data_IF_666294170075
#
_entry.id   IF_666294170075
#
_cell.length_a   1.000
_cell.length_b   1.000
_cell.length_c   1.000
_cell.angle_alpha   90.00
_cell.angle_beta   90.00
_cell.angle_gamma   90.00
#
_symmetry.space_group_name_H-M   'P 1'
#
loop_
_entity.id
_entity.type
_entity.pdbx_description
1 polymer ?
#
# COMPACT_ATOMS: atom_id res chain seq x y z
N UNK A 1 19.60 23.95 29.94
CA UNK A 1 19.88 22.61 29.42
C UNK A 1 18.85 22.15 28.53
N UNK A 2 18.85 22.44 27.78
CA UNK A 2 18.19 21.31 26.27
C UNK A 2 18.04 20.09 26.60
N UNK A 3 16.69 18.86 26.46
CA UNK A 3 17.20 17.80 26.63
C UNK A 3 17.16 17.16 25.09
N UNK A 4 18.44 16.28 24.91
CA UNK A 4 19.16 15.43 24.12
C UNK A 4 17.88 15.44 22.68
N UNK A 5 16.76 15.10 23.21
CA UNK A 5 15.83 14.69 22.25
C UNK A 5 15.06 15.45 21.52
N UNK A 6 15.20 16.85 21.62
CA UNK A 6 15.33 17.84 20.60
C UNK A 6 16.36 18.44 19.89
N UNK A 7 17.39 17.68 19.74
CA UNK A 7 18.57 17.73 19.35
C UNK A 7 18.49 16.75 18.23
N UNK A 8 17.72 16.01 18.14
CA UNK A 8 17.32 14.50 17.19
C UNK A 8 16.65 14.98 16.37
N UNK A 9 15.85 15.47 16.87
CA UNK A 9 14.50 15.67 15.88
C UNK A 9 14.65 16.75 15.03
N UNK A 10 15.88 17.82 15.51
CA UNK A 10 16.36 19.08 14.34
C UNK A 10 17.27 18.20 13.40
N UNK A 11 17.99 17.22 13.81
CA UNK A 11 18.84 16.74 13.05
C UNK A 11 18.11 15.14 12.03
N UNK A 12 17.59 15.03 12.34
CA UNK A 12 16.27 14.40 11.42
C UNK A 12 15.53 15.26 10.21
N UNK A 13 15.19 16.00 10.99
CA UNK A 13 14.88 17.14 10.33
C UNK A 13 15.48 17.74 9.01
N UNK A 14 17.10 18.20 9.96
CA UNK A 14 17.95 18.50 8.32
C UNK A 14 18.60 17.59 7.72
N UNK A 15 18.34 16.32 7.91
CA UNK A 15 19.26 15.19 6.90
C UNK A 15 17.97 14.86 5.99
N UNK A 16 16.67 14.61 5.94
CA UNK A 16 15.59 14.94 5.26
C UNK A 16 15.65 16.02 4.17
N UNK A 17 15.35 17.45 5.05
CA UNK A 17 16.10 18.72 3.94
C UNK A 17 17.52 18.32 3.39
N UNK A 18 18.27 17.94 4.23
CA UNK A 18 19.58 17.66 2.93
C UNK A 18 19.13 16.57 1.76
N UNK A 19 18.03 15.16 2.22
CA UNK A 19 17.83 14.16 1.00
C UNK A 19 16.93 15.12 -0.13
N UNK A 20 16.52 15.82 0.17
CA UNK A 20 15.44 17.00 -0.58
C UNK A 20 16.03 18.13 -1.43
N UNK A 21 17.43 18.25 -0.75
CA UNK A 21 17.85 19.38 -1.71
C UNK A 21 19.32 18.81 -2.75
N UNK A 22 19.50 17.62 -2.32
CA UNK A 22 20.68 17.13 -3.27
C UNK A 22 20.14 16.27 -4.56
N UNK A 23 18.68 16.09 -4.43
CA UNK A 23 17.35 16.02 -5.58
C UNK A 23 17.23 17.64 -6.43
N UNK A 24 17.61 18.12 -5.84
CA UNK A 24 17.42 19.88 -6.22
C UNK A 24 18.29 20.56 -6.92
N UNK A 25 19.36 19.58 -7.56
CA UNK A 25 20.89 20.09 -8.34
C UNK A 25 21.19 19.11 -9.66
N UNK A 26 19.82 18.68 -10.38
CA UNK A 26 20.23 18.61 -11.92
C UNK A 26 19.41 20.25 -12.75
N UNK A 27 20.09 21.25 -12.44
CA UNK A 27 19.41 22.43 -13.34
C UNK A 27 19.71 22.15 -14.75
N UNK A 28 19.00 20.70 -15.47
CA UNK A 28 18.92 20.95 -17.02
C UNK A 28 17.58 21.65 -17.32
N UNK A 29 18.01 22.69 -18.10
CA UNK A 29 16.73 23.33 -18.88
C UNK A 29 15.56 22.87 -19.04
N UNK A 30 14.33 24.02 -18.67
CA UNK A 30 13.42 22.98 -18.85
C UNK A 30 12.06 23.32 -20.22
N UNK A 31 12.81 21.98 -21.02
CA UNK A 31 12.25 22.44 -22.76
C UNK A 31 11.42 21.27 -22.73
N UNK A 32 11.27 20.00 -21.84
CA UNK A 32 9.99 19.73 -21.90
C UNK A 32 9.01 19.49 -20.76
N UNK A 33 8.20 19.79 -21.33
CA UNK A 33 7.29 20.36 -20.36
C UNK A 33 6.04 19.17 -20.27
N UNK A 34 6.31 18.01 -20.29
CA UNK A 34 5.34 16.67 -19.99
C UNK A 34 5.91 15.53 -19.23
N UNK A 35 7.04 15.72 -18.66
CA UNK A 35 7.54 14.55 -17.96
C UNK A 35 7.45 14.70 -16.13
N UNK A 36 6.80 15.77 -15.54
CA UNK A 36 6.85 15.87 -14.67
C UNK A 36 5.92 16.13 -13.34
N UNK A 37 4.55 15.37 -14.18
CA UNK A 37 3.37 15.62 -13.78
C UNK A 37 2.66 15.16 -12.43
N UNK A 38 3.65 13.75 -11.97
CA UNK A 38 3.34 12.59 -10.80
C UNK A 38 3.71 12.70 -9.66
N UNK A 39 4.52 14.30 -9.08
CA UNK A 39 4.56 14.46 -7.67
C UNK A 39 3.91 14.72 -6.49
N UNK A 40 3.50 13.80 -5.59
CA UNK A 40 2.62 13.97 -4.46
C UNK A 40 3.40 14.15 -3.20
N UNK A 41 3.40 15.60 -2.90
CA UNK A 41 4.12 15.49 -1.14
C UNK A 41 2.56 16.13 -0.15
N UNK A 42 2.21 15.02 0.58
CA UNK A 42 0.95 15.47 1.35
C UNK A 42 1.76 15.14 3.18
N UNK A 43 0.98 15.85 3.55
CA UNK A 43 1.40 16.53 4.76
C UNK A 43 -0.19 16.33 5.99
N UNK A 44 -0.36 15.60 6.73
CA UNK A 44 -1.39 15.82 7.27
C UNK A 44 -1.40 15.92 8.92
N UNK A 45 -1.51 16.62 9.26
CA UNK A 45 -1.45 16.29 10.93
C UNK A 45 -2.54 15.71 11.63
N UNK A 46 -2.39 14.25 12.39
CA UNK A 46 -3.56 13.90 12.74
C UNK A 46 -3.23 13.39 14.12
N UNK A 47 -4.37 13.26 14.65
CA UNK A 47 -4.66 13.14 15.99
C UNK A 47 -5.00 11.23 16.27
N UNK A 48 -4.33 10.73 16.66
CA UNK A 48 -4.59 9.14 17.12
C UNK A 48 -4.83 8.86 18.17
N UNK A 49 -5.70 7.81 18.53
CA UNK A 49 -5.98 7.28 19.61
C UNK A 49 -4.79 6.76 19.92
N UNK A 50 -3.85 6.80 21.73
CA UNK A 50 -3.18 5.70 22.25
C UNK A 50 -3.72 4.81 22.23
N UNK A 51 -3.45 3.24 21.87
CA UNK A 51 -3.75 1.80 22.30
C UNK A 51 -3.42 1.50 23.75
N UNK A 52 -2.75 2.28 24.19
CA UNK A 52 -2.22 1.71 25.42
C UNK A 52 -2.85 2.70 26.62
N UNK A 53 -2.86 4.37 26.21
CA UNK A 53 -3.67 5.14 27.24
C UNK A 53 -4.34 5.85 26.85
N UNK A 54 -5.36 6.25 27.87
CA UNK A 54 -6.60 6.98 27.26
C UNK A 54 -6.20 8.72 26.97
N UNK A 55 -5.13 8.92 26.12
CA UNK A 55 -4.52 9.92 25.65
C UNK A 55 -4.77 9.65 24.03
N UNK A 56 -4.86 10.88 23.43
CA UNK A 56 -4.69 10.76 21.89
C UNK A 56 -3.19 11.84 21.39
N UNK A 57 -2.13 11.13 20.86
CA UNK A 57 -1.06 11.39 20.41
C UNK A 57 -1.16 12.39 19.53
N UNK A 58 -0.70 13.65 19.02
CA UNK A 58 -0.63 14.34 18.09
C UNK A 58 0.53 14.15 17.17
N UNK A 59 0.04 13.60 15.62
CA UNK A 59 1.34 13.31 14.52
C UNK A 59 0.98 13.88 13.30
N UNK A 60 1.97 13.66 12.67
CA UNK A 60 2.10 13.84 10.96
C UNK A 60 2.12 12.90 9.97
N UNK A 61 0.91 12.53 9.36
CA UNK A 61 1.07 11.59 8.36
C UNK A 61 1.42 12.30 7.03
N UNK A 62 3.01 11.35 6.85
CA UNK A 62 3.30 12.25 5.39
C UNK A 62 3.13 10.76 4.16
N UNK A 63 2.87 11.62 2.97
CA UNK A 63 3.09 10.30 1.81
C UNK A 63 4.24 11.15 0.61
N UNK A 64 5.37 10.75 0.08
CA UNK A 64 5.78 11.16 -0.81
C UNK A 64 6.08 10.18 -2.15
N UNK A 65 5.50 10.94 -3.36
CA UNK A 65 5.21 9.40 -4.30
C UNK A 65 5.95 10.48 -5.52
N UNK A 66 6.64 9.57 -6.42
CA UNK A 66 7.09 10.01 -7.49
C UNK A 66 7.59 8.85 -8.87
N UNK A 67 7.39 8.97 -10.11
CA UNK A 67 8.28 8.26 -10.81
C UNK A 67 9.29 9.12 -11.56
N UNK A 68 10.10 7.80 -11.58
CA UNK A 68 11.26 8.16 -11.52
C UNK A 68 11.64 8.03 -12.99
N UNK A 69 11.05 6.99 -13.39
CA UNK A 69 10.39 6.76 -15.04
C UNK A 69 8.96 6.16 -15.53
N UNK A 70 9.06 6.89 -16.15
CA UNK A 70 7.46 7.35 -17.30
C UNK A 70 7.75 6.58 -18.99
N UNK A 71 7.26 5.76 -19.59
CA UNK A 71 7.66 5.51 -20.94
C UNK A 71 6.13 5.09 -21.22
N UNK A 72 5.59 5.74 -21.91
CA UNK A 72 4.20 5.44 -22.99
C UNK A 72 4.91 4.34 -24.27
N UNK A 73 4.45 3.29 -24.61
CA UNK A 73 5.01 3.21 -25.81
C UNK A 73 3.26 2.51 -26.68
N UNK A 74 2.82 2.27 -27.71
CA UNK A 74 1.88 2.03 -28.52
C UNK A 74 0.84 2.78 -28.20
N UNK A 75 1.03 4.32 -29.23
CA UNK A 75 0.22 5.35 -29.24
C UNK A 75 -0.78 5.14 -30.46
N UNK A 76 -1.66 4.94 -30.50
CA UNK A 76 -2.67 4.95 -31.48
C UNK A 76 -3.89 5.98 -31.77
N UNK A 77 -3.91 6.31 -32.78
CA UNK A 77 -5.15 7.55 -33.03
C UNK A 77 -6.13 6.95 -33.49
N UNK A 78 -7.04 7.53 -32.78
CA UNK A 78 -8.47 7.68 -32.45
C UNK A 78 -8.78 7.26 -33.39
N UNK A 79 -10.26 6.00 -33.55
CA UNK A 79 -10.49 5.61 -34.80
C UNK A 79 -11.54 6.62 -35.71
N UNK A 80 -11.69 8.09 -35.39
CA UNK A 80 -12.47 8.33 -36.15
C UNK A 80 -12.09 9.89 -36.31
N UNK A 81 -10.53 10.62 -36.98
CA UNK A 81 -10.33 11.44 -36.95
C UNK A 81 -9.33 12.03 -38.17
N UNK A 82 -10.17 12.15 -38.79
CA UNK A 82 -9.91 12.72 -40.55
C UNK A 82 -9.67 13.77 -41.05
N UNK A 83 -10.02 14.82 -40.14
CA UNK A 83 -10.01 16.14 -40.59
C UNK A 83 -8.84 17.05 -38.62
N UNK A 84 -8.43 16.39 -37.84
CA UNK A 84 -8.20 16.80 -36.62
C UNK A 84 -6.64 16.07 -36.44
N UNK A 85 -5.64 17.15 -35.55
CA UNK A 85 -4.32 15.74 -35.10
C UNK A 85 -5.02 15.27 -33.77
N UNK A 86 -4.80 14.02 -33.51
CA UNK A 86 -5.63 12.83 -32.59
C UNK A 86 -5.13 12.95 -31.43
N UNK A 87 -5.82 13.14 -30.73
CA UNK A 87 -5.66 12.64 -29.20
C UNK A 87 -5.33 10.73 -29.26
N UNK A 88 -3.79 10.72 -29.06
CA UNK A 88 -3.32 9.54 -28.87
C UNK A 88 -4.02 8.82 -28.07
N UNK A 89 -4.09 7.73 -28.24
CA UNK A 89 -4.73 6.67 -27.44
C UNK A 89 -3.43 5.85 -26.30
N UNK A 90 -3.03 5.65 -25.28
CA UNK A 90 -1.97 4.98 -25.01
C UNK A 90 -2.90 3.64 -24.84
N UNK A 91 -2.14 2.45 -25.60
CA UNK A 91 -2.88 1.26 -25.09
C UNK A 91 -1.12 0.65 -24.64
N UNK A 92 -0.07 1.34 -24.31
CA UNK A 92 1.07 0.29 -23.20
C UNK A 92 1.88 1.49 -22.53
N UNK A 93 2.31 1.86 -21.44
CA UNK A 93 2.77 2.21 -20.75
C UNK A 93 3.87 1.98 -19.52
N UNK A 94 5.17 1.80 -19.56
CA UNK A 94 5.83 1.20 -18.32
C UNK A 94 6.46 2.20 -16.97
N UNK A 95 6.62 2.21 -15.86
CA UNK A 95 6.42 2.99 -14.97
C UNK A 95 7.40 2.48 -14.01
N UNK A 96 8.49 3.35 -13.20
CA UNK A 96 9.29 3.09 -12.07
C UNK A 96 8.90 4.13 -11.00
N UNK A 97 7.92 3.79 -10.36
CA UNK A 97 7.24 4.45 -9.15
C UNK A 97 8.04 4.02 -7.76
N UNK A 98 7.98 5.51 -6.58
CA UNK A 98 8.60 5.06 -5.91
C UNK A 98 7.46 6.13 -4.81
N UNK A 99 7.14 5.41 -3.58
CA UNK A 99 6.29 5.36 -2.42
C UNK A 99 7.13 5.52 -1.29
N UNK A 100 7.16 6.63 -0.64
CA UNK A 100 7.56 6.98 0.84
C UNK A 100 6.40 7.42 2.13
N UNK A 101 5.97 6.46 2.50
CA UNK A 101 4.72 6.91 3.42
C UNK A 101 4.98 6.94 5.24
N UNK A 102 4.25 7.13 6.16
CA UNK A 102 4.51 6.78 7.39
C UNK A 102 3.82 7.69 7.96
N UNK A 103 4.00 7.53 9.60
CA UNK A 103 2.90 8.56 10.60
C UNK A 103 4.65 8.74 11.62
N UNK A 104 4.97 10.40 11.86
CA UNK A 104 5.60 10.35 12.53
C UNK A 104 4.71 10.98 13.91
N UNK A 105 5.13 10.39 15.24
CA UNK A 105 4.77 10.84 16.83
C UNK A 105 5.74 11.64 17.71
N UNK A 106 5.00 12.94 18.31
CA UNK A 106 6.42 13.26 19.20
C UNK A 106 6.83 11.92 20.17
N UNK A 107 6.10 11.18 20.30
CA UNK A 107 6.80 9.59 21.11
C UNK A 107 6.40 8.11 20.24
N UNK A 108 7.47 8.13 19.79
CA UNK A 108 7.45 6.78 19.00
C UNK A 108 6.50 5.21 19.11
N UNK A 109 6.51 5.60 20.94
CA UNK A 109 5.96 4.12 21.39
C UNK A 109 4.47 4.44 21.49
N UNK A 110 3.69 5.82 21.57
CA UNK A 110 2.50 6.27 21.57
C UNK A 110 2.12 6.04 20.19
N UNK A 111 2.69 5.91 19.07
CA UNK A 111 2.50 6.08 17.72
C UNK A 111 1.87 4.41 17.19
N UNK A 112 0.53 4.28 17.22
CA UNK A 112 -0.74 2.99 16.78
C UNK A 112 -0.05 2.95 15.52
N UNK A 113 0.50 3.91 14.42
CA UNK A 113 0.70 3.29 12.86
C UNK A 113 2.02 3.71 12.99
N UNK A 114 3.00 2.87 14.00
CA UNK A 114 4.15 2.96 13.80
C UNK A 114 5.21 3.00 12.50
N UNK A 115 4.52 2.29 11.72
CA UNK A 115 5.54 2.17 10.52
C UNK A 115 5.70 3.36 9.19
N UNK A 116 7.13 3.21 8.88
CA UNK A 116 7.68 3.89 7.65
C UNK A 116 7.96 2.82 6.40
N UNK A 117 7.12 3.11 5.71
CA UNK A 117 6.99 2.11 4.31
C UNK A 117 7.86 3.16 2.97
N UNK A 118 9.03 2.31 2.70
CA UNK A 118 9.78 2.90 1.62
C UNK A 118 8.94 1.86 0.24
N UNK A 119 8.43 1.85 -0.72
CA UNK A 119 8.23 1.02 -1.85
C UNK A 119 8.76 2.05 -3.26
N UNK A 120 9.30 0.92 -4.08
CA UNK A 120 9.58 0.86 -5.44
C UNK A 120 9.16 -0.24 -6.23
N UNK A 121 8.27 0.47 -7.13
CA UNK A 121 7.11 -0.46 -7.96
C UNK A 121 7.51 -0.33 -9.20
N UNK A 122 8.34 -1.37 -10.28
CA UNK A 122 8.39 -1.19 -11.75
C UNK A 122 6.83 -2.11 -12.22
N UNK A 123 6.36 -1.18 -13.13
CA UNK A 123 5.30 -1.59 -13.36
C UNK A 123 4.95 -1.28 -15.05
N UNK A 124 4.52 -2.78 -15.90
CA UNK A 124 4.10 -2.40 -17.03
C UNK A 124 2.40 -2.26 -16.99
N UNK A 125 1.99 -1.59 -18.13
CA UNK A 125 0.56 -1.65 -18.22
C UNK A 125 0.33 -2.20 -20.02
N UNK A 126 -0.63 -2.33 -20.06
CA UNK A 126 -1.18 -2.27 -21.73
C UNK A 126 -3.06 -2.73 -21.50
N UNK A 127 -3.63 -1.40 -22.76
CA UNK A 127 -4.60 -2.09 -22.85
C UNK A 127 -5.35 -3.02 -24.10
N UNK A 128 -6.40 -3.86 -24.56
CA UNK A 128 -6.65 -4.21 -25.59
C UNK A 128 -6.87 -3.47 -26.60
N UNK A 129 -6.55 -3.20 -27.86
CA UNK A 129 -6.85 -2.66 -29.17
C UNK A 129 -8.55 -1.70 -28.74
N UNK A 130 -9.16 -2.24 -28.36
CA UNK A 130 -11.05 -1.85 -28.07
C UNK A 130 -11.08 -1.11 -26.48
N UNK A 131 -9.52 -1.14 -25.78
CA UNK A 131 -10.07 -0.95 -24.68
C UNK A 131 -10.74 -1.51 -23.84
N UNK A 132 -11.47 -2.82 -23.90
CA UNK A 132 -12.29 -3.67 -23.17
C UNK A 132 -11.65 -4.48 -22.15
N UNK A 133 -10.39 -4.48 -22.83
CA UNK A 133 -9.36 -5.54 -21.41
C UNK A 133 -8.17 -4.48 -20.96
N UNK A 134 -7.86 -4.54 -19.53
CA UNK A 134 -6.90 -3.48 -19.32
C UNK A 134 -5.88 -5.02 -18.55
N UNK A 135 -4.50 -5.08 -19.05
CA UNK A 135 -4.10 -5.70 -17.64
C UNK A 135 -2.46 -5.02 -17.54
N UNK A 136 -2.23 -4.62 -16.16
CA UNK A 136 -1.20 -4.20 -15.56
C UNK A 136 -0.51 -5.42 -15.00
N UNK A 137 0.63 -5.58 -14.75
CA UNK A 137 2.10 -6.00 -14.03
C UNK A 137 2.91 -5.44 -13.47
N UNK A 138 3.49 -5.89 -12.51
CA UNK A 138 4.87 -5.59 -11.69
C UNK A 138 5.65 -6.41 -11.25
N UNK A 139 6.69 -5.60 -10.38
CA UNK A 139 7.83 -6.17 -9.98
C UNK A 139 7.48 -4.70 -8.22
N UNK A 140 7.68 -5.40 -7.23
CA UNK A 140 7.77 -4.25 -6.12
C UNK A 140 9.12 -4.82 -5.45
N UNK A 141 9.71 -3.85 -4.57
CA UNK A 141 10.62 -4.23 -3.04
C UNK A 141 9.98 -2.89 -2.28
N UNK A 142 9.98 -4.01 -1.38
CA UNK A 142 9.34 -2.71 -0.27
C UNK A 142 10.04 -2.77 1.26
N UNK A 143 10.57 -2.04 1.48
CA UNK A 143 11.04 -1.55 3.03
C UNK A 143 9.89 -1.41 3.82
N UNK A 144 10.14 -1.66 5.33
CA UNK A 144 8.83 -1.39 6.32
C UNK A 144 9.85 -1.41 7.08
N UNK A 145 9.52 -0.39 8.29
CA UNK A 145 10.48 -0.13 9.70
C UNK A 145 9.69 0.72 10.60
N UNK A 146 9.56 0.75 11.49
CA UNK A 146 9.18 1.45 12.73
C UNK A 146 9.90 3.08 13.00
N UNK A 147 9.37 4.02 13.51
CA UNK A 147 10.02 5.55 13.72
C UNK A 147 11.30 4.78 14.59
N UNK A 148 11.48 3.96 15.25
CA UNK A 148 12.75 3.65 15.98
C UNK A 148 13.88 3.13 14.83
N UNK A 149 13.28 2.11 14.08
CA UNK A 149 14.31 1.27 13.69
C UNK A 149 14.82 0.25 14.07
N UNK A 150 13.94 -0.27 14.98
CA UNK A 150 14.21 -1.39 15.62
C UNK A 150 13.36 -2.96 14.86
N UNK A 151 12.16 -2.30 14.26
CA UNK A 151 11.51 -3.89 13.70
C UNK A 151 11.80 -3.14 11.82
N UNK A 152 12.31 -4.06 11.44
CA UNK A 152 12.67 -4.01 9.69
C UNK A 152 12.53 -5.39 9.05
N UNK A 153 11.57 -4.96 8.18
CA UNK A 153 10.95 -5.99 6.78
C UNK A 153 11.45 -5.53 5.45
N UNK A 154 11.77 -6.50 5.42
CA UNK A 154 12.05 -6.27 3.37
C UNK A 154 10.99 -7.48 2.77
N UNK A 155 10.48 -6.25 1.65
CA UNK A 155 9.24 -7.49 0.85
C UNK A 155 9.58 -7.22 -0.49
N UNK A 156 9.49 -8.48 -1.45
CA UNK A 156 9.24 -7.88 -2.84
C UNK A 156 8.63 -9.21 -2.82
N UNK A 157 7.85 -9.07 -4.46
CA UNK A 157 7.20 -9.53 -4.82
C UNK A 157 6.47 -9.18 -6.73
N UNK A 158 5.84 -10.02 -7.09
CA UNK A 158 4.91 -9.77 -8.42
C UNK A 158 3.58 -9.24 -7.94
N UNK A 159 3.37 -8.49 -9.03
CA UNK A 159 1.29 -8.07 -8.63
C UNK A 159 1.28 -8.00 -10.30
N UNK A 160 -0.10 -8.20 -10.55
CA UNK A 160 -0.79 -8.47 -11.66
C UNK A 160 -2.33 -7.29 -11.22
N UNK A 161 -2.74 -6.96 -12.51
CA UNK A 161 -4.22 -6.80 -12.31
C UNK A 161 -4.28 -6.66 -13.38
N UNK A 162 -6.10 -7.14 -13.52
CA UNK A 162 -6.47 -6.79 -14.47
C UNK A 162 -8.32 -6.07 -14.78
N UNK A 163 -8.67 -5.52 -15.67
CA UNK A 163 -9.92 -5.01 -15.10
C UNK A 163 -10.44 -5.02 -16.84
N UNK A 164 -11.66 -5.01 -17.03
CA UNK A 164 -12.07 -5.36 -18.39
C UNK A 164 -13.82 -4.70 -18.27
N UNK A 165 -13.94 -3.91 -19.26
CA UNK A 165 -15.67 -3.18 -19.42
C UNK A 165 -16.34 -4.67 -19.80
N UNK A 166 -16.25 -5.93 -20.02
CA UNK A 166 -17.18 -6.76 -20.05
C UNK A 166 -17.04 -8.40 -19.55
N UNK A 167 -16.09 -8.69 -18.83
CA UNK A 167 -16.27 -9.79 -18.28
C UNK A 167 -18.06 -10.29 -17.58
N UNK A 168 -18.70 -9.18 -16.53
CA UNK A 168 -19.92 -9.80 -16.64
C UNK A 168 -20.65 -8.53 -16.55
N UNK A 169 -19.96 -6.73 -16.29
CA UNK A 169 -20.65 -5.69 -16.04
C UNK A 169 -19.54 -4.85 -16.66
N UNK A 170 -19.53 -3.19 -16.47
CA UNK A 170 -18.70 -2.28 -17.17
C UNK A 170 -17.79 -2.57 -15.76
N UNK A 171 -16.53 -2.13 -15.81
CA UNK A 171 -15.50 -2.27 -14.93
C UNK A 171 -15.19 -3.06 -14.17
N UNK A 172 -15.39 -4.32 -13.94
CA UNK A 172 -14.78 -5.37 -13.33
C UNK A 172 -13.42 -5.29 -13.09
N UNK A 173 -12.83 -5.78 -12.06
CA UNK A 173 -11.32 -5.21 -11.69
C UNK A 173 -11.03 -6.70 -10.46
N UNK A 174 -9.58 -7.18 -11.33
CA UNK A 174 -9.21 -8.42 -9.93
C UNK A 174 -7.93 -8.19 -10.38
N UNK A 175 -7.04 -8.15 -9.12
CA UNK A 175 -6.15 -7.97 -8.66
C UNK A 175 -5.36 -9.32 -8.19
N UNK A 176 -4.26 -9.37 -8.16
CA UNK A 176 -3.02 -10.82 -7.36
C UNK A 176 -2.27 -10.03 -7.40
N UNK A 177 -1.35 -10.04 -6.06
CA UNK A 177 -0.24 -10.11 -5.41
C UNK A 177 0.48 -11.39 -4.51
N UNK A 178 1.51 -11.48 -5.21
CA UNK A 178 2.61 -12.71 -4.60
C UNK A 178 3.75 -11.84 -4.01
N UNK A 179 4.41 -12.28 -2.72
CA UNK A 179 5.26 -12.01 -2.05
C UNK A 179 6.15 -12.62 -1.43
N UNK A 180 7.27 -12.58 -1.56
CA UNK A 180 8.43 -12.84 -0.40
C UNK A 180 8.82 -11.76 0.62
N UNK A 181 9.01 -12.18 1.60
CA UNK A 181 9.33 -10.83 2.62
C UNK A 181 10.16 -11.55 3.92
N UNK A 182 11.61 -11.19 4.36
CA UNK A 182 11.86 -11.54 5.73
C UNK A 182 10.90 -10.23 6.95
N UNK A 183 10.62 -10.66 7.58
CA UNK A 183 9.48 -10.41 8.53
C UNK A 183 10.37 -10.20 10.09
N UNK A 184 10.38 -9.55 10.86
CA UNK A 184 10.42 -8.96 11.89
C UNK A 184 9.20 -9.18 13.00
N UNK A 185 9.58 -10.14 13.83
CA UNK A 185 8.37 -10.50 14.82
C UNK A 185 8.50 -9.75 15.80
N UNK A 186 9.41 -9.27 16.55
CA UNK A 186 9.71 -8.65 17.64
C UNK A 186 8.69 -7.89 18.17
N UNK A 187 7.59 -7.60 17.62
CA UNK A 187 6.53 -7.05 18.17
C UNK A 187 5.12 -7.94 18.59
N UNK A 188 5.52 -9.64 18.27
CA UNK A 188 4.50 -10.52 18.01
C UNK A 188 4.30 -11.24 19.46
N UNK A 189 3.38 -10.65 20.65
CA UNK A 189 3.52 -11.02 21.81
C UNK A 189 3.07 -12.56 21.44
N UNK A 190 2.29 -13.25 20.81
CA UNK A 190 1.74 -14.09 20.59
C UNK A 190 3.12 -15.63 20.27
N UNK A 191 3.76 -15.38 19.54
CA UNK A 191 5.07 -15.84 19.32
C UNK A 191 5.72 -16.01 20.27
N UNK A 192 6.22 -14.22 21.30
CA UNK A 192 7.01 -14.41 22.36
C UNK A 192 6.52 -15.22 23.87
N UNK A 193 4.93 -15.51 23.69
CA UNK A 193 4.57 -16.28 24.71
C UNK A 193 4.98 -17.92 24.42
N UNK A 194 5.45 -18.23 23.44
CA UNK A 194 5.99 -19.73 23.10
C UNK A 194 7.55 -19.66 22.43
N UNK A 195 7.62 -19.41 22.04
CA UNK A 195 9.67 -19.35 22.05
C UNK A 195 10.36 -18.52 22.93
N UNK A 196 9.91 -17.36 23.51
CA UNK A 196 10.63 -16.56 23.84
C UNK A 196 11.13 -15.37 23.54
N UNK A 197 11.99 -14.78 24.29
CA UNK A 197 12.66 -13.58 23.70
C UNK A 197 13.41 -13.31 22.69
N UNK A 198 14.33 -14.90 22.03
CA UNK A 198 14.56 -14.75 21.12
C UNK A 198 13.95 -15.34 20.04
N UNK A 199 13.23 -14.17 19.45
CA UNK A 199 12.51 -14.65 18.35
C UNK A 199 13.02 -14.27 17.28
N UNK A 200 13.67 -14.91 15.98
CA UNK A 200 14.99 -14.37 14.86
C UNK A 200 13.41 -13.91 13.61
N UNK A 201 13.89 -13.18 13.46
CA UNK A 201 13.54 -12.93 11.91
C UNK A 201 13.43 -14.08 10.85
N UNK A 202 12.34 -14.20 9.86
CA UNK A 202 11.88 -15.56 9.55
C UNK A 202 11.22 -15.04 8.06
N UNK A 203 11.35 -16.22 6.97
CA UNK A 203 11.13 -15.99 5.80
C UNK A 203 9.38 -16.27 5.52
N UNK A 204 8.47 -15.51 5.18
CA UNK A 204 7.10 -15.27 4.79
C UNK A 204 6.70 -15.09 3.26
N UNK A 205 6.00 -15.89 2.72
CA UNK A 205 5.54 -16.14 1.48
C UNK A 205 3.67 -15.56 1.83
N UNK A 206 3.40 -14.21 0.80
CA UNK A 206 2.06 -13.43 0.75
C UNK A 206 1.46 -13.64 -0.38
N UNK A 207 0.04 -13.61 -0.13
CA UNK A 207 -0.66 -14.05 -1.30
C UNK A 207 -2.13 -13.06 -0.71
N UNK A 208 -2.56 -11.97 -2.17
CA UNK A 208 -3.70 -11.30 -2.01
C UNK A 208 -4.37 -11.48 -3.51
N UNK A 209 -5.75 -11.92 -3.41
CA UNK A 209 -6.77 -11.82 -4.32
C UNK A 209 -7.53 -10.92 -3.98
N UNK A 210 -7.77 -9.61 -4.98
CA UNK A 210 -8.98 -8.61 -5.08
C UNK A 210 -9.64 -8.81 -5.67
N UNK A 211 -10.89 -9.06 -5.79
CA UNK A 211 -11.82 -9.25 -7.11
C UNK A 211 -13.02 -7.98 -6.55
N UNK A 212 -13.41 -7.23 -7.77
CA UNK A 212 -14.68 -6.15 -7.50
C UNK A 212 -15.06 -6.34 -8.41
N UNK A 213 -16.59 -6.16 -8.49
CA UNK A 213 -17.51 -6.09 -9.20
C UNK A 213 -18.76 -5.14 -9.48
N UNK A 214 -19.31 -4.47 -10.27
CA UNK A 214 -20.64 -3.50 -10.27
C UNK A 214 -21.95 -4.09 -10.32
N UNK A 215 -22.00 -3.67 -9.21
CA UNK A 215 -23.89 -4.09 -9.22
C UNK A 215 -25.08 -3.19 -9.69
N UNK A 216 -24.48 -1.63 -9.40
CA UNK A 216 -25.24 -0.64 -9.63
C UNK A 216 -27.33 -0.82 -9.65
N UNK A 217 -27.43 -1.70 -8.97
CA UNK A 217 -28.96 -2.13 -8.53
C UNK A 217 -29.60 -1.21 -7.04
N UNK A 218 -30.39 -0.08 -7.41
CA UNK A 218 -30.88 0.22 -6.59
C UNK A 218 -30.19 0.90 -5.34
N UNK A 219 -30.00 0.58 -3.92
CA UNK A 219 -29.58 1.19 -3.02
C UNK A 219 -27.46 0.44 -3.06
N UNK A 220 -27.67 -0.67 -4.50
CA UNK A 220 -26.23 -1.36 -4.18
C UNK A 220 -25.66 -1.40 -5.54
N UNK A 221 -24.34 -0.56 -5.00
CA UNK A 221 -23.13 0.06 -6.00
C UNK A 221 -21.92 -1.21 -6.64
N UNK A 222 -21.01 -1.92 -5.52
CA UNK A 222 -20.11 -2.57 -6.05
C UNK A 222 -20.05 -3.71 -4.79
N UNK A 223 -19.83 -4.65 -5.32
CA UNK A 223 -19.10 -5.93 -4.36
C UNK A 223 -17.92 -6.09 -4.80
N UNK A 224 -17.07 -6.18 -3.32
CA UNK A 224 -15.82 -6.72 -3.33
C UNK A 224 -15.38 -8.14 -2.78
N UNK A 225 -14.57 -8.77 -2.95
CA UNK A 225 -13.99 -9.76 -2.21
C UNK A 225 -12.12 -10.07 -1.69
N UNK A 226 -12.30 -9.54 -0.72
CA UNK A 226 -10.26 -9.71 -0.81
C UNK A 226 -10.23 -10.92 0.00
N UNK A 227 -9.02 -11.72 -0.46
CA UNK A 227 -8.53 -12.95 0.25
C UNK A 227 -6.76 -12.51 0.27
N UNK A 228 -5.98 -12.72 1.42
CA UNK A 228 -5.05 -12.89 1.87
C UNK A 228 -4.87 -13.92 2.45
N UNK A 229 -3.13 -14.25 2.14
CA UNK A 229 -3.20 -15.95 2.99
C UNK A 229 -1.25 -15.22 3.21
N UNK A 230 -0.84 -15.79 4.23
CA UNK A 230 -0.12 -15.66 4.69
C UNK A 230 0.84 -16.98 4.98
N UNK A 231 1.88 -17.48 4.68
CA UNK A 231 2.52 -18.34 5.58
C UNK A 231 4.28 -18.04 5.45
N UNK A 232 4.72 -18.83 6.54
CA UNK A 232 6.25 -19.14 7.11
C UNK A 232 6.85 -19.86 6.43
N UNK A 233 7.61 -19.68 5.82
CA UNK A 233 8.29 -20.80 4.94
C UNK A 233 9.11 -22.07 5.52
N UNK A 234 9.71 -21.90 7.19
CA UNK A 234 10.50 -22.53 7.75
C UNK A 234 10.58 -22.04 9.23
N UNK A 235 8.82 -22.61 9.87
CA UNK A 235 8.53 -22.32 10.83
C UNK A 235 8.71 -23.30 12.05
N UNK A 236 9.31 -22.60 13.29
CA UNK A 236 9.86 -22.96 14.61
C UNK A 236 8.35 -24.01 14.69
N UNK A 237 9.21 -25.48 15.36
CA UNK A 237 8.16 -26.61 15.43
C UNK A 237 6.91 -26.52 16.27
N UNK A 238 7.31 -25.67 17.59
CA UNK A 238 6.70 -24.71 18.46
C UNK A 238 5.56 -23.75 17.98
N UNK A 239 5.87 -23.13 17.12
CA UNK A 239 5.21 -22.01 16.33
C UNK A 239 4.36 -22.74 15.55
N UNK A 240 4.88 -23.51 14.80
CA UNK A 240 3.77 -24.67 13.63
C UNK A 240 2.65 -25.23 14.86
N UNK A 241 3.14 -25.70 15.39
CA UNK A 241 2.09 -26.37 16.61
C UNK A 241 1.20 -25.56 17.27
N UNK A 242 1.20 -24.67 17.28
CA UNK A 242 0.45 -23.03 17.96
C UNK A 242 -0.30 -22.44 16.77
N UNK A 243 -0.01 -23.12 15.10
CA UNK A 243 -0.91 -22.41 14.21
C UNK A 243 -0.62 -20.86 13.85
N UNK A 244 0.65 -20.47 14.38
CA UNK A 244 0.80 -19.45 14.18
C UNK A 244 1.86 -18.82 13.03
N UNK A 245 1.99 -20.02 12.10
CA UNK A 245 2.85 -20.12 10.63
C UNK A 245 1.81 -19.82 9.61
N UNK A 246 0.78 -20.14 9.47
CA UNK A 246 -0.37 -19.68 8.50
C UNK A 246 -1.33 -18.82 8.63
N UNK A 247 -1.86 -17.76 8.10
CA UNK A 247 -3.20 -16.94 8.47
C UNK A 247 -3.91 -16.50 7.29
N UNK A 248 -5.22 -16.58 7.83
CA UNK A 248 -5.73 -16.10 6.24
C UNK A 248 -6.76 -15.07 6.43
N UNK A 249 -7.23 -14.34 5.41
CA UNK A 249 -8.18 -13.89 5.83
C UNK A 249 -9.30 -13.21 4.72
N UNK A 250 -10.51 -13.40 4.95
CA UNK A 250 -11.40 -12.92 3.74
C UNK A 250 -12.12 -11.86 4.21
N UNK A 251 -12.81 -11.28 3.59
CA UNK A 251 -13.42 -9.84 3.16
C UNK A 251 -14.28 -9.47 2.51
N UNK A 252 -15.23 -9.87 2.66
CA UNK A 252 -16.57 -9.42 1.63
C UNK A 252 -16.87 -7.63 1.98
N UNK A 253 -17.00 -6.96 0.92
CA UNK A 253 -17.44 -5.43 0.94
C UNK A 253 -18.36 -5.66 0.11
N UNK A 254 -19.64 -5.03 -0.03
CA UNK A 254 -20.64 -4.46 0.43
C UNK A 254 -20.80 -2.82 0.16
N UNK A 255 -20.17 -1.99 -1.46
CA UNK A 255 -20.32 -1.04 -1.27
C UNK A 255 -22.08 -0.46 -1.56
N UNK A 256 -22.66 0.33 -1.25
CA UNK A 256 -23.89 1.25 -1.39
C UNK A 256 -23.54 2.80 -1.86
N UNK A 257 -25.10 3.29 -2.24
CA UNK A 257 -25.31 4.20 -2.81
C UNK A 257 -24.50 5.82 -1.75
N UNK A 258 -24.51 6.39 -1.87
CA UNK A 258 -23.33 8.05 -1.27
C UNK A 258 -22.50 7.36 -0.07
N UNK A 259 -21.39 6.84 -1.04
CA UNK A 259 -20.45 6.30 -0.11
C UNK A 259 -20.31 5.67 1.33
N UNK A 260 -21.52 4.67 1.34
CA UNK A 260 -21.49 4.14 2.52
C UNK A 260 -21.05 2.13 1.76
N UNK A 261 -20.96 1.77 3.12
CA UNK A 261 -20.48 0.26 2.52
C UNK A 261 -20.75 -0.62 4.22
N UNK A 262 -21.13 -1.75 3.56
CA UNK A 262 -20.99 -2.92 4.79
C UNK A 262 -19.66 -3.91 4.41
N UNK A 263 -19.38 -4.12 5.57
CA UNK A 263 -17.93 -5.55 5.47
C UNK A 263 -18.44 -6.43 6.32
N UNK A 264 -17.84 -7.58 6.01
CA UNK A 264 -17.78 -8.71 6.86
C UNK A 264 -16.21 -9.44 6.31
N UNK A 265 -15.53 -9.52 7.75
CA UNK A 265 -14.30 -9.91 7.37
C UNK A 265 -14.13 -11.43 8.35
N UNK A 266 -14.02 -12.85 8.06
CA UNK A 266 -13.21 -13.95 8.61
C UNK A 266 -12.67 -14.20 8.15
N UNK A 267 -11.30 -14.77 9.74
CA UNK A 267 -9.81 -15.02 9.33
C UNK A 267 -9.28 -14.16 10.53
N UNK A 268 -7.83 -14.13 10.45
CA UNK A 268 -6.91 -13.70 11.19
C UNK A 268 -5.72 -13.13 10.36
N UNK A 269 -5.00 -12.22 10.62
CA UNK A 269 -3.80 -11.47 10.31
C UNK A 269 -3.00 -11.78 11.27
N UNK A 270 -1.75 -12.07 10.34
CA UNK A 270 -0.17 -12.56 11.82
C UNK A 270 -0.35 -11.55 12.84
N UNK A 271 -0.45 -10.40 13.07
CA UNK A 271 -0.13 -9.47 14.02
C UNK A 271 -1.57 -9.03 15.13
N UNK A 272 -2.89 -9.49 14.28
CA UNK A 272 -3.91 -9.28 14.84
C UNK A 272 -4.78 -10.11 14.62
N UNK A 273 -4.70 -11.03 16.02
CA UNK A 273 -5.06 -12.20 16.34
C UNK A 273 -6.52 -12.02 17.65
N UNK A 274 -6.90 -10.51 17.79
CA UNK A 274 -7.55 -10.38 18.83
C UNK A 274 -8.83 -10.50 18.26
N UNK A 275 -9.15 -10.44 17.00
CA UNK A 275 -10.20 -9.68 16.33
C UNK A 275 -10.49 -10.70 15.51
N UNK A 276 -11.19 -11.75 15.35
CA UNK A 276 -11.03 -12.79 14.41
C UNK A 276 -12.41 -12.87 13.63
N UNK A 277 -13.38 -11.77 13.59
CA UNK A 277 -14.79 -11.88 12.70
C UNK A 277 -14.88 -10.42 13.46
N UNK A 278 -15.17 -9.02 12.13
CA UNK A 278 -14.93 -7.80 12.05
C UNK A 278 -16.49 -7.54 11.38
N UNK A 279 -17.78 -7.25 11.51
CA UNK A 279 -18.98 -6.78 11.15
C UNK A 279 -18.41 -5.36 11.18
N UNK A 280 -18.16 -4.61 10.09
CA UNK A 280 -18.11 -2.90 9.54
C UNK A 280 -19.12 -2.40 8.85
N UNK A 281 -19.80 -1.38 9.51
CA UNK A 281 -20.34 0.01 8.49
C UNK A 281 -19.74 0.96 9.04
N UNK A 282 -19.88 1.64 7.58
CA UNK A 282 -18.76 2.41 7.58
C UNK A 282 -19.74 3.55 6.65
N UNK A 283 -19.21 4.84 6.50
CA UNK A 283 -18.91 5.93 5.40
C UNK A 283 -17.83 6.48 5.38
N UNK A 284 -17.38 6.47 4.00
CA UNK A 284 -16.64 7.56 3.24
C UNK A 284 -17.04 8.96 3.08
N UNK A 285 -15.63 9.74 3.44
CA UNK A 285 -16.45 11.07 3.74
C UNK A 285 -14.79 12.26 3.04
N UNK A 286 -14.80 12.24 2.19
CA UNK A 286 -13.61 13.08 1.51
C UNK A 286 -14.41 14.42 1.61
N UNK A 287 -13.38 15.40 1.90
CA UNK A 287 -13.36 16.74 2.53
C UNK A 287 -12.63 17.40 1.10
N UNK A 288 -13.68 17.85 -0.10
CA UNK A 288 -13.35 18.69 -1.18
C UNK A 288 -11.69 20.18 -0.56
#
# INVERSE_FOLDING_TARGET
>A
MMKKSNLYFLLITSQLAVLSTSVLSDDKNPTDATDRVNRKYDFKPILLDSENTDSSTLGIQYNFSDSLFNKNYDTEDAPDCSTFPCPKTVVGSAKVTYDLKGTFTENADNNPKNFIETNINGSYFKASMDSTLIWSGGIFLKYETDQKFNNKQLVYGLNGAISNRNIFHNKDFAFVQISLGTIDPSEDIARENIIGNSIDSYERVDFELIYKFIINKGLLDTFEVNYRYFKELSPDPEIKKASLDDFRLITYRLGLTNNMYIAYSSGELPFNQKDNQIYEVGYTYNFD
#
